data_IF_593910317717
#
_entry.id   IF_593910317717
#
_cell.length_a   1.000
_cell.length_b   1.000
_cell.length_c   1.000
_cell.angle_alpha   90.00
_cell.angle_beta   90.00
_cell.angle_gamma   90.00
#
_symmetry.space_group_name_H-M   'P 1'
#
loop_
_entity.id
_entity.type
_entity.pdbx_description
1 polymer ?
#
# COMPACT_ATOMS: atom_id res chain seq x y z
N UNK A 1 33.15 11.28 1.51
CA UNK A 1 32.43 10.38 1.39
C UNK A 1 31.27 10.58 0.97
N UNK A 2 30.58 9.85 0.32
CA UNK A 2 29.42 9.85 -0.04
C UNK A 2 28.16 8.82 0.95
N UNK A 3 27.15 9.42 1.43
CA UNK A 3 26.40 8.29 2.22
C UNK A 3 26.16 6.92 1.84
N UNK A 4 26.42 5.86 2.21
CA UNK A 4 25.81 5.01 1.20
C UNK A 4 24.12 5.01 0.89
N UNK A 5 23.50 5.52 2.14
CA UNK A 5 22.03 6.06 2.07
C UNK A 5 21.65 6.36 0.26
N UNK A 6 22.50 7.64 0.60
CA UNK A 6 22.24 8.79 -0.90
C UNK A 6 22.37 7.53 -2.25
N UNK A 7 23.80 6.99 -1.98
CA UNK A 7 23.75 5.96 -3.16
C UNK A 7 22.77 4.69 -3.63
N UNK A 8 22.20 4.36 -2.30
CA UNK A 8 21.44 3.52 -2.63
C UNK A 8 20.09 4.18 -3.61
N UNK A 9 19.61 5.36 -3.13
CA UNK A 9 18.26 5.77 -3.39
C UNK A 9 18.48 6.68 -4.72
N UNK A 10 19.90 6.92 -5.10
CA UNK A 10 20.25 7.29 -6.26
C UNK A 10 20.58 6.12 -7.52
N UNK A 11 21.13 4.47 -6.81
CA UNK A 11 20.99 3.70 -7.49
C UNK A 11 19.70 3.19 -8.41
N UNK A 12 18.52 3.29 -7.38
CA UNK A 12 17.10 2.94 -7.09
C UNK A 12 16.50 3.93 -8.47
N UNK A 13 16.65 5.29 -8.48
CA UNK A 13 16.77 6.14 -9.33
C UNK A 13 16.60 6.06 -11.02
N UNK A 14 18.22 5.41 -10.93
CA UNK A 14 18.80 5.50 -11.90
C UNK A 14 18.10 3.71 -12.84
N UNK A 15 18.16 3.20 -12.08
CA UNK A 15 17.12 1.94 -12.20
C UNK A 15 15.93 2.17 -13.19
N UNK A 16 14.94 3.17 -12.39
CA UNK A 16 13.87 3.60 -12.72
C UNK A 16 14.05 4.44 -14.09
N UNK A 17 15.01 5.40 -14.62
CA UNK A 17 15.23 5.95 -15.75
C UNK A 17 15.73 4.79 -16.71
N UNK A 18 16.55 4.40 -16.48
CA UNK A 18 17.00 3.16 -17.68
C UNK A 18 16.19 2.38 -18.24
N UNK A 19 16.40 2.88 -19.76
CA UNK A 19 15.07 2.07 -20.99
C UNK A 19 15.78 0.36 -20.94
N UNK A 20 14.75 -0.79 -20.25
CA UNK A 20 15.16 -1.49 -20.34
C UNK A 20 14.77 -2.38 -22.05
N UNK A 21 16.18 -2.77 -22.62
CA UNK A 21 16.13 -3.37 -23.97
C UNK A 21 14.74 -4.53 -23.60
N UNK A 22 13.85 -4.57 -25.02
CA UNK A 22 12.79 -4.94 -24.98
C UNK A 22 12.85 -6.65 -26.35
N UNK A 23 14.04 -6.90 -25.59
CA UNK A 23 14.78 -8.06 -26.41
C UNK A 23 14.79 -9.40 -25.43
N UNK A 24 13.85 -9.88 -24.91
CA UNK A 24 14.04 -11.39 -24.51
C UNK A 24 12.52 -11.40 -23.63
N UNK A 25 11.67 -12.39 -24.41
CA UNK A 25 10.40 -13.25 -23.55
C UNK A 25 9.83 -13.44 -24.99
N UNK A 26 10.37 -13.99 -26.02
CA UNK A 26 9.01 -14.75 -26.96
C UNK A 26 9.75 -15.99 -27.83
N UNK A 27 9.90 -17.17 -26.56
CA UNK A 27 10.17 -18.46 -26.68
C UNK A 27 9.72 -19.22 -25.51
N UNK A 28 8.53 -19.75 -26.11
CA UNK A 28 7.67 -20.29 -25.31
C UNK A 28 6.20 -20.63 -24.92
N UNK A 29 5.48 -20.53 -25.78
CA UNK A 29 4.57 -20.92 -25.90
C UNK A 29 3.50 -21.56 -27.15
N UNK A 30 3.76 -22.81 -27.38
CA UNK A 30 3.42 -24.25 -28.06
C UNK A 30 3.34 -24.97 -27.32
N UNK A 31 2.28 -26.02 -27.75
CA UNK A 31 2.09 -27.49 -27.13
C UNK A 31 1.19 -26.89 -25.60
N UNK A 32 -0.08 -27.57 -25.68
CA UNK A 32 -1.05 -28.42 -26.46
C UNK A 32 -1.74 -28.80 -25.29
N UNK A 33 -3.46 -28.30 -26.18
CA UNK A 33 -4.27 -29.45 -24.93
C UNK A 33 -4.72 -30.33 -25.94
N UNK A 34 -5.20 -31.59 -25.31
CA UNK A 34 -5.87 -32.63 -25.55
C UNK A 34 -5.51 -33.79 -23.96
N UNK A 35 -7.16 -34.23 -24.37
CA UNK A 35 -7.24 -35.31 -23.94
C UNK A 35 -7.94 -36.06 -22.06
N UNK A 36 -9.21 -35.96 -22.11
CA UNK A 36 -10.18 -37.21 -21.57
C UNK A 36 -9.85 -37.86 -20.36
N UNK A 37 -11.12 -38.23 -19.30
CA UNK A 37 -11.23 -39.51 -18.80
C UNK A 37 -10.18 -40.00 -17.81
N UNK A 38 -10.84 -40.32 -16.13
CA UNK A 38 -10.13 -41.19 -15.80
C UNK A 38 -10.28 -41.48 -14.37
N UNK A 39 -11.38 -42.50 -13.28
CA UNK A 39 -12.27 -42.19 -12.08
C UNK A 39 -10.91 -43.74 -12.03
N UNK A 40 -10.83 -43.36 -10.09
CA UNK A 40 -10.46 -44.93 -9.31
C UNK A 40 -8.64 -44.86 -9.08
N UNK A 41 -8.34 -45.33 -7.40
CA UNK A 41 -8.99 -45.80 -6.64
C UNK A 41 -7.93 -45.30 -5.12
N UNK A 42 -8.07 -44.74 -3.84
CA UNK A 42 -7.76 -44.85 -2.87
C UNK A 42 -6.40 -44.80 -2.30
N UNK A 43 -5.50 -43.85 -1.48
CA UNK A 43 -4.42 -44.20 -0.70
C UNK A 43 -3.93 -43.25 0.02
N UNK A 44 -3.88 -43.45 1.09
CA UNK A 44 -3.80 -41.90 2.09
C UNK A 44 -2.52 -40.77 2.40
N UNK A 45 -2.90 -39.75 2.30
CA UNK A 45 -1.65 -38.92 2.92
C UNK A 45 -1.10 -37.69 2.05
N UNK A 46 -1.28 -36.80 2.69
CA UNK A 46 -0.90 -35.10 2.58
C UNK A 46 -1.12 -34.22 1.18
N UNK A 47 -2.38 -33.49 1.67
CA UNK A 47 -2.15 -31.95 0.53
C UNK A 47 -2.42 -32.20 -0.53
N UNK A 48 -3.34 -31.46 -1.37
CA UNK A 48 -3.92 -31.05 -2.29
C UNK A 48 -2.58 -30.24 -3.09
N UNK A 49 -1.46 -30.79 -3.79
CA UNK A 49 -0.98 -30.30 -4.91
C UNK A 49 -2.00 -30.61 -5.88
N UNK A 50 -2.94 -29.47 -6.04
CA UNK A 50 -3.85 -29.59 -7.05
C UNK A 50 -3.80 -28.39 -7.36
N UNK A 51 -3.09 -27.42 -7.98
CA UNK A 51 -3.39 -26.25 -9.03
C UNK A 51 -4.08 -25.23 -8.00
N UNK A 52 -3.69 -24.00 -6.94
CA UNK A 52 -3.56 -22.91 -7.31
C UNK A 52 -2.96 -22.31 -8.33
N UNK A 53 -3.44 -22.80 -9.52
CA UNK A 53 -3.39 -21.61 -10.74
C UNK A 53 -5.01 -21.00 -10.24
N UNK A 54 -4.29 -19.97 -9.96
CA UNK A 54 -5.00 -18.38 -10.69
C UNK A 54 -5.79 -19.03 -11.54
N UNK A 55 -6.44 -19.41 -11.65
CA UNK A 55 -7.40 -19.86 -13.28
C UNK A 55 -7.29 -19.30 -14.10
N UNK A 56 -6.37 -18.93 -15.40
CA UNK A 56 -6.04 -18.30 -16.14
C UNK A 56 -6.65 -16.88 -16.41
N UNK A 57 -7.12 -15.64 -15.31
CA UNK A 57 -8.28 -14.80 -15.50
C UNK A 57 -7.60 -14.30 -17.24
N UNK A 58 -8.74 -14.53 -17.50
CA UNK A 58 -8.54 -14.41 -18.87
C UNK A 58 -8.16 -12.47 -18.94
N UNK A 59 -7.23 -12.60 -19.86
CA UNK A 59 -6.64 -11.68 -19.56
C UNK A 59 -7.25 -10.21 -19.67
N UNK A 60 -6.99 -10.04 -18.33
CA UNK A 60 -8.02 -8.92 -17.47
C UNK A 60 -7.65 -7.17 -18.65
N UNK A 61 -8.94 -6.66 -19.30
CA UNK A 61 -8.86 -6.14 -20.16
C UNK A 61 -8.45 -4.68 -19.18
N UNK A 62 -8.31 -4.87 -18.44
CA UNK A 62 -7.43 -3.47 -17.23
C UNK A 62 -6.33 -3.26 -18.02
N UNK A 63 -6.46 -2.03 -18.79
CA UNK A 63 -5.18 -1.10 -19.17
C UNK A 63 -4.30 -0.81 -17.89
N UNK A 64 -3.05 -1.28 -18.00
CA UNK A 64 -2.36 -0.66 -16.29
C UNK A 64 -2.16 0.76 -16.25
N UNK A 65 -2.12 1.81 -15.42
CA UNK A 65 -1.80 2.57 -15.08
C UNK A 65 -0.23 2.89 -15.33
N UNK A 66 0.44 3.83 -15.58
CA UNK A 66 1.10 4.30 -16.26
C UNK A 66 2.59 4.64 -15.03
N UNK A 67 3.74 3.89 -15.34
CA UNK A 67 4.54 4.34 -13.93
C UNK A 67 4.18 5.53 -13.36
N UNK A 68 4.39 6.17 -13.74
CA UNK A 68 4.40 8.24 -13.76
C UNK A 68 2.88 8.20 -12.66
N UNK A 69 1.79 7.74 -13.10
CA UNK A 69 0.40 7.74 -12.24
C UNK A 69 0.06 7.00 -10.99
N UNK A 70 1.12 5.80 -11.09
CA UNK A 70 0.99 5.57 -9.84
C UNK A 70 1.94 5.71 -9.17
N UNK A 71 2.90 6.26 -9.36
CA UNK A 71 3.95 6.78 -8.11
C UNK A 71 2.93 8.38 -7.56
N UNK A 72 2.40 9.34 -8.54
CA UNK A 72 1.88 10.23 -8.22
C UNK A 72 0.45 10.01 -7.50
N UNK A 73 -0.48 9.14 -7.37
CA UNK A 73 -1.25 8.89 -6.63
C UNK A 73 -0.92 8.29 -5.47
N UNK A 74 -0.11 6.98 -5.63
CA UNK A 74 0.62 6.47 -4.08
C UNK A 74 1.36 7.66 -3.09
N UNK A 75 2.06 8.11 -3.72
CA UNK A 75 2.39 10.10 -2.93
C UNK A 75 1.85 10.63 -2.44
N UNK A 76 0.79 10.90 -3.06
CA UNK A 76 -0.94 11.38 -2.67
C UNK A 76 -1.53 10.93 -1.42
N UNK A 77 -1.72 9.72 -1.21
CA UNK A 77 -1.86 8.35 -0.62
C UNK A 77 -1.18 8.40 0.55
N UNK A 78 0.13 8.37 0.53
CA UNK A 78 0.99 8.77 1.85
C UNK A 78 0.91 10.06 2.31
N UNK A 79 0.71 11.33 1.36
CA UNK A 79 0.70 12.35 2.29
C UNK A 79 -0.62 12.66 2.91
N UNK A 80 -1.52 11.70 2.41
CA UNK A 80 -3.14 11.50 2.98
C UNK A 80 -2.72 10.85 4.48
N UNK A 81 -2.22 10.01 4.34
CA UNK A 81 -1.95 8.69 5.62
C UNK A 81 -1.21 9.68 6.61
N UNK A 82 0.39 10.14 6.41
CA UNK A 82 0.88 10.99 6.83
C UNK A 82 -0.13 12.37 7.78
N UNK A 83 -0.77 12.78 6.90
CA UNK A 83 -1.85 13.79 7.32
C UNK A 83 -3.10 12.93 8.66
N UNK A 84 -3.67 12.11 8.25
CA UNK A 84 -4.24 11.26 9.10
C UNK A 84 -3.46 10.92 10.59
N UNK A 85 -2.75 10.38 10.19
CA UNK A 85 -2.13 10.05 11.56
C UNK A 85 -1.35 11.34 12.00
N UNK A 86 -0.77 12.11 11.39
CA UNK A 86 -0.14 13.68 12.91
C UNK A 86 -1.39 14.10 13.05
N UNK A 87 -3.08 14.12 12.45
CA UNK A 87 -3.89 14.85 13.46
C UNK A 87 -4.27 13.66 14.53
N UNK A 88 -5.14 12.38 14.40
CA UNK A 88 -4.56 11.70 15.45
C UNK A 88 -4.05 11.49 16.69
N UNK A 89 -2.63 11.80 16.12
CA UNK A 89 -1.61 11.62 17.40
C UNK A 89 -1.93 13.04 18.11
N UNK A 90 -2.08 14.16 17.49
CA UNK A 90 -2.55 15.05 17.94
C UNK A 90 -3.46 15.46 18.90
N UNK A 91 -4.56 14.58 18.72
CA UNK A 91 -5.81 14.23 18.89
C UNK A 91 -6.01 12.71 20.43
N UNK A 92 -4.52 12.12 20.21
CA UNK A 92 -4.61 11.02 21.10
C UNK A 92 -5.57 11.04 22.32
N UNK A 93 -5.31 12.03 23.01
CA UNK A 93 -5.79 12.31 24.44
C UNK A 93 -7.70 12.28 23.94
N UNK A 94 -7.82 12.68 23.25
CA UNK A 94 -9.55 12.74 23.09
C UNK A 94 -10.36 11.40 22.33
N UNK A 95 -8.82 11.37 21.48
CA UNK A 95 -9.32 9.66 21.29
C UNK A 95 -9.39 8.50 22.50
N UNK A 96 -8.76 8.50 23.46
CA UNK A 96 -8.34 8.12 24.63
C UNK A 96 -7.16 6.82 23.93
N UNK A 97 -6.46 7.30 23.20
CA UNK A 97 -5.37 6.76 22.48
C UNK A 97 -4.07 6.16 23.44
N UNK A 98 -3.52 5.63 24.47
CA UNK A 98 -2.75 5.52 25.52
C UNK A 98 -1.74 4.72 25.11
N UNK A 99 -1.06 4.86 25.42
CA UNK A 99 0.39 3.57 25.91
C UNK A 99 0.96 2.94 24.64
N UNK A 100 0.62 1.70 24.56
CA UNK A 100 1.66 0.82 23.42
C UNK A 100 0.40 1.70 22.17
N UNK A 101 -0.48 1.87 22.13
CA UNK A 101 -1.49 2.28 20.84
C UNK A 101 -1.32 3.45 20.56
N UNK A 102 -0.69 4.25 21.34
CA UNK A 102 -0.12 6.23 21.07
C UNK A 102 1.43 5.20 19.70
N UNK A 103 2.08 4.26 20.70
CA UNK A 103 3.75 4.33 20.26
C UNK A 103 3.34 3.30 18.52
N UNK A 104 2.41 2.95 18.50
CA UNK A 104 2.23 2.65 17.54
C UNK A 104 1.04 3.54 16.51
N UNK A 105 0.85 4.31 16.64
CA UNK A 105 0.08 5.20 15.66
C UNK A 105 1.68 6.21 15.46
N UNK A 106 2.53 6.17 16.59
CA UNK A 106 3.40 7.45 16.29
C UNK A 106 4.97 6.58 15.13
N UNK A 107 4.58 5.49 15.20
CA UNK A 107 5.34 4.28 14.60
C UNK A 107 5.27 4.56 13.02
N UNK A 108 3.65 4.25 12.69
CA UNK A 108 2.87 4.35 11.84
C UNK A 108 2.94 5.97 10.89
N UNK A 109 3.31 6.88 11.41
CA UNK A 109 3.15 8.51 10.84
C UNK A 109 4.63 8.64 10.53
N UNK A 110 5.91 7.58 11.22
CA UNK A 110 7.18 7.85 10.36
C UNK A 110 6.87 6.58 9.26
N UNK A 111 6.74 5.69 9.43
CA UNK A 111 6.10 4.60 8.19
C UNK A 111 5.81 5.02 7.16
N UNK A 112 4.74 5.92 6.85
CA UNK A 112 4.32 6.41 6.11
C UNK A 112 5.07 8.01 5.40
N UNK A 113 5.51 8.53 6.49
CA UNK A 113 6.38 9.78 5.63
C UNK A 113 7.65 8.91 4.93
N UNK A 114 7.92 7.89 5.95
CA UNK A 114 9.58 6.72 4.97
C UNK A 114 8.82 6.36 3.36
N UNK A 115 7.66 6.07 2.89
CA UNK A 115 7.01 5.35 2.37
C UNK A 115 6.85 6.54 1.36
N UNK A 116 6.15 7.99 2.00
CA UNK A 116 5.86 9.37 0.91
C UNK A 116 7.85 9.45 0.63
N UNK A 117 8.29 9.49 1.08
CA UNK A 117 9.81 9.46 0.67
C UNK A 117 10.77 8.96 -0.18
N UNK A 118 10.14 7.64 -0.31
CA UNK A 118 10.82 6.34 -1.13
C UNK A 118 9.86 6.93 -2.72
N UNK A 119 8.74 7.39 -2.51
CA UNK A 119 8.00 7.33 -4.01
C UNK A 119 8.17 8.69 -4.38
N UNK A 120 8.26 9.86 -3.24
CA UNK A 120 9.17 11.17 -3.88
C UNK A 120 10.41 10.90 -4.89
N UNK A 121 11.28 9.75 -4.05
CA UNK A 121 12.37 9.84 -4.50
C UNK A 121 12.47 8.79 -5.70
N UNK A 122 11.47 8.59 -5.99
CA UNK A 122 11.09 7.53 -7.38
C UNK A 122 10.58 8.24 -8.69
N UNK A 123 10.47 9.56 -8.17
CA UNK A 123 9.87 10.71 -8.77
C UNK A 123 8.27 10.71 -8.87
N UNK A 124 8.27 10.00 -8.18
CA UNK A 124 6.22 10.57 -7.30
C UNK A 124 6.03 11.86 -7.24
N UNK A 125 5.01 12.57 -7.40
CA UNK A 125 4.36 13.72 -7.41
C UNK A 125 3.23 13.76 -6.81
N UNK A 126 3.45 13.86 -4.96
CA UNK A 126 1.18 14.50 -4.45
C UNK A 126 0.82 15.33 -5.40
N UNK A 127 0.22 15.02 -5.83
CA UNK A 127 -1.22 16.04 -6.63
C UNK A 127 -1.90 17.53 -5.66
N UNK A 128 -1.91 16.74 -4.12
CA UNK A 128 -2.78 17.93 -3.29
C UNK A 128 -1.57 17.54 -2.17
N UNK A 129 -1.90 18.79 -0.78
CA UNK A 129 -1.09 18.44 0.22
C UNK A 129 -2.27 19.35 1.18
N UNK A 130 -3.74 19.27 0.63
CA UNK A 130 -4.63 19.42 1.54
C UNK A 130 -5.40 18.39 1.26
N UNK A 131 -6.63 17.55 2.50
CA UNK A 131 -7.29 16.43 2.83
C UNK A 131 -8.72 16.90 3.36
N UNK A 132 -9.46 16.01 3.05
CA UNK A 132 -10.64 15.46 3.66
C UNK A 132 -10.81 14.67 4.55
N UNK A 133 -11.61 14.75 5.28
CA UNK A 133 -12.09 13.49 6.23
C UNK A 133 -13.76 13.07 6.33
N UNK A 134 -13.98 12.25 6.29
CA UNK A 134 -16.05 11.93 5.90
C UNK A 134 -16.40 12.62 7.11
N UNK A 135 -15.99 12.49 8.40
CA UNK A 135 -16.50 13.00 9.58
C UNK A 135 -16.23 14.71 10.57
N UNK A 136 -14.91 15.19 9.25
CA UNK A 136 -14.25 16.64 9.53
C UNK A 136 -13.66 16.58 10.90
N UNK A 137 -13.60 17.52 11.97
CA UNK A 137 -12.70 16.96 13.09
C UNK A 137 -13.66 15.94 13.79
N UNK A 138 -14.85 15.79 13.79
CA UNK A 138 -14.69 14.28 14.78
C UNK A 138 -14.25 13.00 14.02
N UNK A 139 -13.42 13.44 13.27
CA UNK A 139 -12.58 12.21 12.62
C UNK A 139 -11.56 12.02 13.79
N UNK A 140 -11.36 12.95 14.45
CA UNK A 140 -10.15 12.93 15.42
C UNK A 140 -11.23 13.08 17.14
N UNK A 141 -11.90 13.14 17.38
CA UNK A 141 -12.43 13.38 18.51
C UNK A 141 -13.34 12.24 19.01
N UNK A 142 -13.64 11.70 17.94
CA UNK A 142 -14.16 9.91 18.45
C UNK A 142 -13.98 8.86 17.96
N UNK A 143 -13.32 7.89 18.77
CA UNK A 143 -12.37 7.15 18.63
C UNK A 143 -13.38 5.76 17.19
N UNK A 144 -14.39 5.93 18.03
CA UNK A 144 -15.21 5.08 16.36
C UNK A 144 -15.07 5.63 15.25
N UNK A 145 -15.06 6.93 14.95
CA UNK A 145 -14.78 7.01 13.72
C UNK A 145 -13.41 7.55 13.03
N UNK A 146 -12.39 8.02 14.02
CA UNK A 146 -10.89 7.28 13.65
C UNK A 146 -11.03 6.12 13.54
N UNK A 147 -11.00 5.21 14.04
CA UNK A 147 -11.22 3.79 13.65
C UNK A 147 -12.06 3.55 12.32
N UNK A 148 -12.81 3.51 12.60
CA UNK A 148 -13.53 3.75 11.07
C UNK A 148 -12.71 4.25 9.61
N UNK A 149 -12.23 5.44 9.79
CA UNK A 149 -11.45 5.99 8.96
C UNK A 149 -10.28 5.65 8.44
N UNK A 150 -9.92 4.94 9.72
CA UNK A 150 -8.35 4.58 9.33
C UNK A 150 -8.63 3.20 8.83
N UNK A 151 -9.53 2.27 9.27
CA UNK A 151 -9.62 1.31 8.68
C UNK A 151 -10.15 0.79 6.84
N UNK A 152 -11.08 1.78 6.19
CA UNK A 152 -11.09 2.41 5.51
C UNK A 152 -9.76 2.95 4.36
N UNK A 153 -9.22 3.64 5.29
CA UNK A 153 -7.95 4.44 4.34
C UNK A 153 -7.00 3.01 3.79
N UNK A 154 -6.76 2.58 5.19
CA UNK A 154 -5.63 1.26 5.04
C UNK A 154 -6.06 0.32 4.02
N UNK A 155 -7.57 -0.29 4.19
CA UNK A 155 -8.14 -1.08 3.09
C UNK A 155 -8.45 -0.33 1.81
N UNK A 156 -8.04 0.93 1.19
CA UNK A 156 -7.96 1.50 0.52
C UNK A 156 -6.65 1.51 -0.25
N UNK A 157 -5.53 1.64 0.48
CA UNK A 157 -4.26 1.63 0.49
C UNK A 157 -3.72 0.16 -0.14
N UNK A 158 -4.15 -0.91 0.66
CA UNK A 158 -4.27 -2.15 0.76
C UNK A 158 -4.17 -2.13 -1.10
N UNK A 159 -5.37 -2.63 -1.24
CA UNK A 159 -5.68 -2.62 -2.51
C UNK A 159 -4.92 -1.56 -3.68
N UNK A 160 -4.79 -0.72 -3.91
CA UNK A 160 -3.90 0.26 -4.49
C UNK A 160 -2.99 -0.65 -4.60
N UNK A 161 -1.83 -0.74 -3.46
CA UNK A 161 -0.67 -1.13 -4.07
C UNK A 161 -0.46 -2.80 -4.55
N UNK A 162 -1.74 -3.45 -3.99
CA UNK A 162 -1.95 -5.06 -4.62
C UNK A 162 -2.40 -4.80 -6.18
N UNK A 163 -2.73 -3.63 -6.71
CA UNK A 163 -3.12 -3.11 -8.17
C UNK A 163 -2.09 -2.71 -8.87
N UNK A 164 -1.09 -1.75 -7.92
CA UNK A 164 0.35 -1.98 -8.34
C UNK A 164 1.41 -2.94 -8.62
N UNK A 165 0.99 -3.99 -7.74
CA UNK A 165 1.76 -4.42 -8.02
C UNK A 165 1.59 -5.12 -9.91
N UNK A 166 0.42 -5.76 -9.64
CA UNK A 166 -0.07 -6.46 -11.17
C UNK A 166 0.34 -5.32 -12.15
N UNK A 167 0.35 -4.19 -11.97
CA UNK A 167 0.57 -3.09 -13.20
C UNK A 167 1.96 -2.98 -13.39
N UNK A 168 3.08 -2.84 -11.92
CA UNK A 168 4.24 -2.77 -12.47
C UNK A 168 4.79 -4.27 -12.87
N UNK A 169 4.08 -5.70 -12.84
CA UNK A 169 4.53 -6.72 -13.64
C UNK A 169 4.43 -6.62 -15.34
N UNK A 170 3.10 -6.47 -15.35
CA UNK A 170 2.74 -6.09 -16.58
C UNK A 170 3.35 -5.09 -17.25
N UNK A 171 3.95 -3.92 -16.78
CA UNK A 171 5.24 -2.63 -17.20
C UNK A 171 6.72 -3.26 -17.27
N UNK A 172 6.66 -4.76 -16.55
CA UNK A 172 8.22 -4.79 -16.54
C UNK A 172 9.10 -4.70 -15.92
N UNK A 173 8.73 -3.77 -14.83
CA UNK A 173 8.65 -3.17 -13.20
C UNK A 173 8.78 -4.16 -12.01
N UNK A 174 9.45 -5.51 -12.20
CA UNK A 174 9.71 -6.29 -11.06
C UNK A 174 10.10 -5.61 -10.00
N UNK A 175 11.24 -4.60 -9.93
CA UNK A 175 11.65 -4.09 -8.69
C UNK A 175 10.93 -3.04 -7.73
N UNK A 176 9.73 -2.11 -8.83
CA UNK A 176 9.13 -1.69 -8.31
C UNK A 176 8.11 -2.25 -7.26
N UNK A 177 7.26 -3.55 -8.17
CA UNK A 177 6.19 -4.45 -7.78
C UNK A 177 6.93 -5.06 -6.32
N UNK A 178 8.13 -5.74 -6.14
CA UNK A 178 8.66 -6.04 -4.67
C UNK A 178 8.34 -4.47 -3.70
N UNK A 179 9.05 -3.34 -4.10
CA UNK A 179 8.82 -2.42 -3.59
C UNK A 179 7.17 -2.12 -2.86
N UNK A 180 6.73 -1.97 -3.81
CA UNK A 180 4.85 -2.10 -3.74
C UNK A 180 4.69 -3.31 -2.55
N UNK A 181 5.13 -4.38 -2.63
CA UNK A 181 4.83 -5.39 -2.31
C UNK A 181 5.09 -5.40 -0.69
N UNK A 182 6.29 -4.26 -0.03
CA UNK A 182 7.20 -4.06 1.39
C UNK A 182 6.14 -2.86 1.90
N UNK A 183 5.51 -2.33 1.04
CA UNK A 183 4.65 -0.88 1.53
C UNK A 183 3.55 -1.61 2.10
N UNK A 184 2.50 -2.74 0.89
CA UNK A 184 1.40 -3.32 1.72
C UNK A 184 1.48 -3.98 3.08
N UNK A 185 2.48 -4.94 2.70
CA UNK A 185 2.66 -5.71 4.04
C UNK A 185 3.25 -4.78 5.41
N UNK A 186 3.51 -3.28 5.40
CA UNK A 186 3.39 -2.64 6.36
C UNK A 186 1.76 -1.73 6.46
N UNK A 187 1.47 -1.28 5.78
CA UNK A 187 -0.58 -1.36 5.69
C UNK A 187 -1.00 -2.20 5.99
N UNK A 188 -0.74 -3.12 6.02
CA UNK A 188 -1.76 -4.29 6.47
C UNK A 188 -1.77 -4.60 7.92
N UNK A 189 -0.46 -4.46 8.45
CA UNK A 189 -0.14 -4.13 10.31
C UNK A 189 -0.33 -2.60 10.97
N UNK A 190 -0.90 -1.68 10.27
CA UNK A 190 -1.24 -0.83 10.47
C UNK A 190 -2.70 -0.30 10.27
N UNK A 191 -3.26 -1.31 9.67
CA UNK A 191 -5.16 -1.71 10.04
C UNK A 191 -5.12 -2.56 10.46
N UNK A 192 -4.20 -3.58 11.08
CA UNK A 192 -4.23 -4.21 12.32
C UNK A 192 -4.74 -3.48 13.45
N UNK A 193 -3.17 -3.15 13.31
CA UNK A 193 -3.09 -2.15 14.66
C UNK A 193 -3.99 -0.97 14.99
N UNK A 194 -4.83 -0.40 13.69
CA UNK A 194 -5.58 0.84 13.98
C UNK A 194 -7.03 -0.14 14.79
N UNK A 195 -7.46 -1.29 14.05
CA UNK A 195 -8.53 -1.60 14.59
C UNK A 195 -8.07 -2.39 15.55
N UNK A 196 -6.93 -2.39 16.22
CA UNK A 196 -6.95 -2.66 17.81
C UNK A 196 -6.81 -1.81 19.33
N UNK A 197 -6.80 -0.78 18.10
CA UNK A 197 -7.39 0.78 19.29
C UNK A 197 -8.96 0.80 20.02
N UNK A 198 -9.70 -0.11 18.90
CA UNK A 198 -11.09 0.10 19.35
C UNK A 198 -11.68 -1.44 20.16
N UNK A 199 -12.44 -0.74 21.20
CA UNK A 199 -12.60 -1.72 21.97
C UNK A 199 -13.82 -2.95 21.71
N UNK A 200 -14.57 -2.12 20.73
CA UNK A 200 -15.69 -2.44 19.78
C UNK A 200 -15.43 -4.01 18.82
N UNK A 201 -14.11 -3.71 18.34
CA UNK A 201 -13.76 -4.39 17.45
C UNK A 201 -12.68 -6.01 18.10
N UNK A 202 -13.71 -6.72 17.88
CA UNK A 202 -13.13 -8.31 18.87
C UNK A 202 -11.74 -8.78 18.22
N UNK A 203 -11.23 -8.24 16.50
CA UNK A 203 -10.35 -9.29 16.18
C UNK A 203 -10.18 -8.19 14.89
N UNK A 204 -8.59 -8.20 15.12
CA UNK A 204 -7.80 -7.12 14.81
C UNK A 204 -7.13 -7.33 13.26
N UNK A 205 -6.50 -8.85 13.46
CA UNK A 205 -6.32 -9.30 12.06
C UNK A 205 -7.67 -10.28 11.93
N UNK A 206 -8.47 -10.29 10.77
CA UNK A 206 -9.79 -10.96 10.54
C UNK A 206 -9.47 -11.44 8.96
N UNK A 207 -8.81 -11.28 8.34
CA UNK A 207 -8.56 -11.34 6.87
C UNK A 207 -7.42 -12.81 6.70
N UNK A 208 -7.66 -13.47 5.96
CA UNK A 208 -6.96 -14.36 5.29
C UNK A 208 -6.83 -14.14 3.94
N UNK A 209 -7.07 -13.38 3.55
CA UNK A 209 -6.57 -12.52 1.89
C UNK A 209 -7.01 -11.24 1.99
N UNK A 210 -5.87 -9.97 2.28
CA UNK A 210 -6.68 -8.69 1.37
C UNK A 210 -7.50 -8.51 0.26
N UNK A 211 -8.47 -8.19 0.15
CA UNK A 211 -9.37 -7.99 -0.54
C UNK A 211 -9.03 -6.60 -1.55
N UNK A 212 -8.87 -6.82 -3.11
CA UNK A 212 -8.56 -6.13 -4.30
C UNK A 212 -10.15 -5.29 -4.79
N UNK A 213 -10.16 -4.22 -4.13
CA UNK A 213 -11.69 -3.55 -4.41
C UNK A 213 -11.55 -2.69 -6.05
N UNK A 214 -10.17 -2.10 -6.02
CA UNK A 214 -10.34 -1.59 -6.92
C UNK A 214 -8.95 -2.01 -8.65
N UNK A 215 -10.06 -1.58 -10.08
CA UNK A 215 -9.20 -2.49 -10.86
C UNK A 215 -7.74 -1.54 -11.47
N UNK A 216 -7.26 -0.49 -10.76
CA UNK A 216 -6.15 0.48 -10.99
C UNK A 216 -5.66 1.22 -9.77
N UNK A 217 -4.66 1.62 -9.84
CA UNK A 217 -4.54 3.14 -8.68
C UNK A 217 -5.27 4.27 -8.56
N UNK A 218 -5.33 4.39 -9.98
CA UNK A 218 -6.30 6.03 -10.48
C UNK A 218 -7.67 5.09 -10.13
N UNK A 219 -8.10 3.91 -9.57
CA UNK A 219 -9.74 3.65 -8.93
C UNK A 219 -9.80 3.93 -7.79
N UNK A 220 -8.54 4.02 -6.68
CA UNK A 220 -8.34 3.89 -5.55
C UNK A 220 -8.60 5.68 -5.06
N UNK A 221 -7.96 6.37 -6.20
CA UNK A 221 -8.26 7.92 -5.72
C UNK A 221 -9.24 8.49 -6.10
N UNK A 222 -10.39 7.52 -7.32
CA UNK A 222 -11.35 8.05 -7.17
C UNK A 222 -12.50 7.65 -6.40
N UNK A 223 -12.16 6.34 -5.46
CA UNK A 223 -12.80 5.70 -4.23
C UNK A 223 -13.10 7.00 -3.07
N UNK A 224 -10.98 7.29 -3.02
CA UNK A 224 -10.92 8.13 -1.86
C UNK A 224 -11.39 9.64 -2.21
N UNK A 225 -11.90 9.91 -3.54
CA UNK A 225 -12.26 11.42 -3.98
C UNK A 225 -14.05 11.35 -2.96
N UNK A 226 -14.35 10.21 -3.94
CA UNK A 226 -15.97 9.52 -3.53
C UNK A 226 -16.60 9.64 -1.99
N UNK A 227 -15.79 8.99 -1.43
CA UNK A 227 -15.81 9.42 0.23
C UNK A 227 -15.42 9.96 0.48
N UNK A 228 -15.08 11.21 -0.19
CA UNK A 228 -14.75 12.83 0.58
C UNK A 228 -13.36 12.94 1.07
N UNK A 229 -12.49 12.43 1.24
CA UNK A 229 -10.95 12.42 1.56
C UNK A 229 -10.17 13.32 0.24
N UNK A 230 -10.69 13.96 -0.67
CA UNK A 230 -10.03 14.85 -1.57
C UNK A 230 -10.93 15.81 -1.87
N UNK A 231 -11.79 16.24 -0.68
CA UNK A 231 -12.85 17.76 -1.47
C UNK A 231 -12.86 18.45 0.10
N UNK A 232 -11.26 19.24 0.21
CA UNK A 232 -11.38 20.13 1.61
C UNK A 232 -12.27 21.14 1.25
N UNK A 233 -13.05 21.67 2.14
CA UNK A 233 -13.79 22.82 2.48
C UNK A 233 -14.49 23.08 3.70
N UNK A 234 -13.61 24.39 4.36
CA UNK A 234 -14.47 24.73 5.65
C UNK A 234 -13.96 23.78 6.37
N UNK A 235 -14.59 23.42 7.66
CA UNK A 235 -14.04 22.91 8.92
C UNK A 235 -13.87 20.80 8.44
N UNK A 236 -13.99 20.57 7.40
CA UNK A 236 -13.72 19.47 6.89
C UNK A 236 -11.87 19.48 6.11
N UNK A 237 -10.99 20.61 6.61
CA UNK A 237 -9.57 20.53 5.54
C UNK A 237 -8.48 20.17 6.44
N UNK A 238 -7.58 19.12 6.38
CA UNK A 238 -6.46 19.44 6.59
C UNK A 238 -5.68 19.33 5.79
N UNK A 239 -4.22 19.66 6.17
CA UNK A 239 -3.15 20.69 5.40
C UNK A 239 -2.17 18.84 5.81
N UNK A 240 -1.34 18.46 5.09
CA UNK A 240 0.01 17.75 5.02
C UNK A 240 0.83 18.93 5.98
N UNK A 241 1.62 18.02 6.77
CA UNK A 241 2.95 18.47 7.62
C UNK A 241 3.47 17.04 7.63
N UNK A 242 4.73 17.44 6.88
CA UNK A 242 6.15 15.93 7.04
C UNK A 242 5.74 15.63 8.91
N UNK A 243 6.01 14.45 8.99
CA UNK A 243 6.38 13.84 10.32
C UNK A 243 7.63 14.00 10.49
N UNK A 244 8.04 14.13 11.70
CA UNK A 244 10.00 14.18 12.08
C UNK A 244 9.78 12.63 12.09
N UNK A 245 11.19 12.08 11.32
CA UNK A 245 11.58 10.30 11.36
C UNK A 245 11.87 10.15 12.80
N UNK A 246 11.97 10.69 13.51
CA UNK A 246 12.65 10.75 14.91
C UNK A 246 11.52 10.35 15.83
N UNK A 247 10.35 10.81 15.38
CA UNK A 247 8.91 10.89 16.17
C UNK A 247 9.08 9.76 16.63
N UNK A 248 9.62 8.83 16.29
CA UNK A 248 9.64 7.14 17.17
C UNK A 248 11.02 6.43 16.84
N UNK A 249 11.78 6.50 17.96
CA UNK A 249 13.03 6.13 17.69
C UNK A 249 12.88 4.56 17.84
N UNK A 250 11.62 3.69 17.84
CA UNK A 250 11.61 2.13 17.61
C UNK A 250 12.00 1.67 16.08
N UNK A 251 11.54 3.16 15.39
CA UNK A 251 11.12 2.02 14.07
C UNK A 251 12.49 2.08 13.48
N UNK A 252 12.61 1.28 13.18
CA UNK A 252 13.70 0.68 12.27
C UNK A 252 13.84 0.99 10.82
N UNK A 253 14.67 2.00 10.31
CA UNK A 253 14.54 2.83 9.01
C UNK A 253 15.59 1.35 8.53
N UNK A 254 14.68 0.61 7.58
CA UNK A 254 15.56 -0.49 6.67
C UNK A 254 15.14 0.26 5.42
N UNK A 255 16.45 0.06 4.73
CA UNK A 255 16.60 0.60 3.04
C UNK A 255 15.79 -0.39 2.41
N UNK A 256 14.55 0.03 1.62
CA UNK A 256 13.87 -0.90 0.93
C UNK A 256 15.18 -1.56 -0.09
N UNK A 257 14.70 -2.71 -0.36
CA UNK A 257 16.26 -4.02 -0.83
C UNK A 257 15.26 -4.77 -1.20
N UNK A 258 15.79 -4.57 -2.97
CA UNK A 258 15.42 -5.57 -3.53
C UNK A 258 16.54 -6.77 -3.96
N UNK A 259 16.44 -8.15 -3.40
CA UNK A 259 17.78 -9.30 -3.82
C UNK A 259 17.88 -9.05 -5.31
N UNK A 260 19.01 -9.08 -6.04
CA UNK A 260 18.87 -9.14 -7.36
C UNK A 260 18.87 -10.46 -7.64
N UNK A 261 17.94 -10.80 -9.20
CA UNK A 261 18.39 -12.45 -9.45
C UNK A 261 19.62 -12.83 -10.53
N UNK A 262 20.83 -13.45 -9.85
CA UNK A 262 21.70 -14.00 -10.51
C UNK A 262 20.92 -14.85 -11.64
#
# INVERSE_FOLDING_TARGET
>A
MQNPEQTSLENLAESLKAPKSRRSLLRGAMVGAAGATGLAVAGTALWPRGAAHAAGVAASTCTPDSVQTILDIAATAEQLAVTFYTYGIKNAHELGITGQNFNYLTAAVVEEQLHLNLLVAAGGKPVTGTFSFPYGEDTFDYQDKFVKTLDQLETAFESAYLAAIRDFVYLNQPDLAVLAGQIVTVEAEHRALGRSISASIRTADNWAFTPVYVKSVADAANVLASEGYLSPKGNNSFSYKPASLNQNPDVQQRTPYVVACS
#
